data_IF_049922468500
#
_entry.id   IF_049922468500
#
_cell.length_a   1.000
_cell.length_b   1.000
_cell.length_c   1.000
_cell.angle_alpha   90.00
_cell.angle_beta   90.00
_cell.angle_gamma   90.00
#
_symmetry.space_group_name_H-M   'P 1'
#
loop_
_entity.id
_entity.type
_entity.pdbx_description
1 polymer ?
#
# COMPACT_ATOMS: atom_id res chain seq x y z
N UNK A 1 -2.10 8.77 9.35
CA UNK A 1 -1.00 8.44 8.97
C UNK A 1 -1.56 7.29 7.33
N UNK A 2 -2.41 6.63 7.24
CA UNK A 2 -3.15 5.84 6.51
C UNK A 2 -3.82 7.15 5.53
N UNK A 3 -4.03 8.34 5.79
CA UNK A 3 -4.21 9.81 5.12
C UNK A 3 -3.66 9.71 3.76
N UNK A 4 -2.48 9.50 3.21
CA UNK A 4 -1.76 9.67 2.20
C UNK A 4 -2.35 8.86 0.90
N UNK A 5 -3.20 7.57 1.29
CA UNK A 5 -3.51 6.99 0.20
C UNK A 5 -4.25 7.27 -0.66
N UNK A 6 -4.25 8.16 -1.82
CA UNK A 6 -5.08 8.11 -3.32
C UNK A 6 -6.31 7.60 -3.30
N UNK A 7 -7.18 7.44 -2.80
CA UNK A 7 -9.02 6.55 -3.11
C UNK A 7 -9.13 6.75 -4.08
N UNK A 8 -9.24 7.79 -5.08
CA UNK A 8 -9.35 7.52 -6.25
C UNK A 8 -9.17 7.03 -7.46
N UNK A 9 -7.55 5.97 -6.93
CA UNK A 9 -6.35 5.74 -7.74
C UNK A 9 -6.71 4.15 -7.38
N UNK A 10 -7.75 3.32 -8.27
CA UNK A 10 -8.82 2.26 -7.65
C UNK A 10 -8.17 1.29 -7.65
N UNK A 11 -6.63 1.44 -8.77
CA UNK A 11 -5.99 -0.26 -8.99
C UNK A 11 -4.74 0.04 -7.62
N UNK A 12 -4.95 1.14 -7.60
CA UNK A 12 -3.82 1.42 -6.57
C UNK A 12 -4.46 0.78 -5.11
N UNK A 13 -5.54 1.27 -4.81
CA UNK A 13 -6.67 1.11 -3.43
C UNK A 13 -7.14 -0.75 -3.18
N UNK A 14 -7.07 -1.28 -4.42
CA UNK A 14 -7.21 -2.87 -4.71
C UNK A 14 -5.74 -3.31 -4.67
N UNK A 15 -5.10 -3.43 -4.92
CA UNK A 15 -3.19 -3.58 -4.73
C UNK A 15 -2.95 -3.70 -3.21
N UNK A 16 -3.45 -2.12 -2.82
CA UNK A 16 -3.36 -2.31 -1.05
C UNK A 16 -3.88 -3.11 -0.19
N UNK A 17 -4.83 -2.91 -0.69
CA UNK A 17 -6.26 -3.64 0.32
C UNK A 17 -5.90 -5.24 -0.12
N UNK A 18 -5.57 -6.14 -1.37
CA UNK A 18 -5.06 -7.42 -1.22
C UNK A 18 -3.94 -7.76 -0.97
N UNK A 19 -2.83 -6.54 -0.35
CA UNK A 19 -2.01 -7.01 0.24
C UNK A 19 -2.09 -6.89 1.79
N UNK A 20 -2.65 -6.19 1.99
CA UNK A 20 -3.10 -6.09 3.86
C UNK A 20 -4.12 -6.90 4.50
N UNK A 21 -4.87 -7.39 4.13
CA UNK A 21 -5.96 -8.22 4.49
C UNK A 21 -5.50 -9.66 4.85
N UNK A 22 -5.79 -10.21 5.80
CA UNK A 22 -6.35 -11.06 6.46
C UNK A 22 -7.98 -11.60 6.35
N UNK A 23 -8.30 -11.93 5.54
CA UNK A 23 -9.59 -13.09 5.23
C UNK A 23 -10.64 -12.72 6.49
N UNK A 24 -9.91 -13.34 7.70
CA UNK A 24 -10.36 -14.19 8.89
C UNK A 24 -10.30 -13.14 9.76
N UNK A 25 -9.36 -12.25 9.99
CA UNK A 25 -9.67 -11.14 10.73
C UNK A 25 -9.96 -9.86 10.43
N UNK A 26 -10.20 -9.54 8.89
CA UNK A 26 -9.89 -8.20 8.90
C UNK A 26 -11.58 -7.77 8.01
N UNK A 27 -12.49 -8.92 7.74
CA UNK A 27 -13.88 -8.65 7.35
C UNK A 27 -14.82 -8.57 8.48
N UNK A 28 -15.77 -7.64 8.05
CA UNK A 28 -16.20 -7.25 8.98
C UNK A 28 -17.84 -7.57 8.37
N UNK A 29 -18.59 -8.53 8.86
CA UNK A 29 -19.89 -9.19 8.00
C UNK A 29 -20.88 -8.49 8.86
N UNK A 30 -21.86 -7.54 8.46
CA UNK A 30 -22.97 -7.26 8.94
C UNK A 30 -24.62 -8.33 8.25
N UNK A 31 -24.98 -8.56 8.64
CA UNK A 31 -26.28 -9.33 8.74
C UNK A 31 -27.20 -8.76 9.23
N UNK A 32 -28.04 -8.11 9.06
CA UNK A 32 -29.49 -7.71 9.39
C UNK A 32 -30.55 -8.40 9.50
N UNK A 33 -31.03 -8.55 10.66
CA UNK A 33 -32.37 -9.71 10.72
C UNK A 33 -33.74 -9.33 9.40
N UNK A 34 -33.75 -8.21 8.95
CA UNK A 34 -34.17 -7.41 8.46
C UNK A 34 -34.14 -7.45 6.47
N UNK A 35 -35.14 -6.39 5.57
CA UNK A 35 -34.92 -7.21 4.62
C UNK A 35 -33.98 -6.38 3.54
N UNK A 36 -33.37 -5.81 4.58
CA UNK A 36 -32.10 -4.90 4.31
C UNK A 36 -31.28 -5.83 3.81
N UNK A 37 -29.99 -5.40 2.83
CA UNK A 37 -28.97 -6.07 2.41
C UNK A 37 -27.93 -6.47 3.16
N UNK A 38 -27.26 -7.42 3.07
CA UNK A 38 -25.53 -7.68 3.99
C UNK A 38 -25.27 -7.24 3.82
N UNK A 39 -24.02 -6.26 4.41
CA UNK A 39 -22.72 -5.49 4.30
C UNK A 39 -21.79 -6.14 4.47
N UNK A 40 -20.38 -5.82 3.66
CA UNK A 40 -19.28 -6.74 3.96
C UNK A 40 -18.27 -5.27 4.01
N UNK A 41 -17.88 -4.59 5.41
CA UNK A 41 -16.76 -4.03 5.92
C UNK A 41 -15.61 -4.71 5.34
N UNK A 42 -14.33 -4.46 5.13
CA UNK A 42 -12.61 -4.76 4.70
C UNK A 42 -11.56 -4.03 5.49
N UNK A 43 -11.26 -3.77 6.40
CA UNK A 43 -10.26 -3.20 7.26
C UNK A 43 -8.93 -3.60 6.31
N UNK A 44 -8.76 -2.87 5.21
CA UNK A 44 -7.46 -2.72 4.18
C UNK A 44 -5.88 -2.18 5.30
N UNK A 45 -6.46 -1.32 6.24
CA UNK A 45 -5.44 -0.37 6.95
C UNK A 45 -3.49 -1.39 7.24
N UNK A 46 -2.96 -0.51 7.51
CA UNK A 46 -1.64 -1.58 7.90
C UNK A 46 -2.11 -1.67 9.21
N UNK A 47 -1.37 -3.51 9.99
CA UNK A 47 -1.69 -3.81 11.13
C UNK A 47 -0.87 -3.43 12.18
N UNK A 48 -1.20 -2.93 13.54
CA UNK A 48 -0.48 -3.03 14.41
C UNK A 48 -0.01 -3.88 15.77
N UNK A 49 0.36 -3.86 16.77
CA UNK A 49 0.35 -4.41 17.86
C UNK A 49 -0.60 -4.06 18.41
N UNK A 50 -0.75 -2.82 18.64
CA UNK A 50 -1.80 -2.40 19.89
C UNK A 50 -3.16 -2.27 19.42
N UNK A 51 -3.73 -2.47 17.44
CA UNK A 51 -5.08 -2.38 17.57
C UNK A 51 -5.52 -3.87 17.05
N UNK A 52 -4.41 -4.55 16.68
CA UNK A 52 -4.70 -6.04 15.90
C UNK A 52 -3.71 -7.32 16.72
N UNK A 53 -3.13 -6.72 17.53
CA UNK A 53 -2.25 -7.85 18.04
C UNK A 53 -1.48 -8.80 16.88
N UNK A 54 -0.91 -7.63 16.38
CA UNK A 54 0.07 -8.03 15.24
C UNK A 54 1.58 -7.94 15.51
N UNK A 55 2.12 -9.00 16.02
CA UNK A 55 3.47 -9.50 16.54
C UNK A 55 4.63 -9.16 15.57
N UNK A 56 4.17 -9.10 14.25
CA UNK A 56 5.68 -8.84 13.06
C UNK A 56 5.70 -7.19 12.64
N UNK A 57 6.87 -6.84 12.71
CA UNK A 57 6.99 -5.31 11.44
C UNK A 57 6.46 -5.48 10.47
N UNK A 58 5.23 -4.47 10.56
CA UNK A 58 4.66 -4.08 9.15
C UNK A 58 5.52 -3.75 8.02
N UNK A 59 5.45 -4.41 6.93
CA UNK A 59 6.35 -3.54 5.71
C UNK A 59 6.75 -2.21 5.34
N UNK A 60 7.27 -1.89 4.91
CA UNK A 60 7.05 -0.60 4.09
C UNK A 60 6.63 -1.20 2.29
N UNK A 61 6.12 -0.41 1.45
CA UNK A 61 5.92 -0.85 0.33
C UNK A 61 7.83 -0.79 -0.39
N UNK A 62 7.72 -1.21 -1.20
CA UNK A 62 8.98 -1.59 -1.96
C UNK A 62 8.98 -0.46 -3.33
N UNK A 63 9.78 0.70 -2.71
CA UNK A 63 10.76 1.80 -3.69
C UNK A 63 11.81 1.48 -4.05
N UNK A 64 12.31 2.09 -4.75
CA UNK A 64 13.82 2.17 -5.09
C UNK A 64 14.02 3.37 -4.38
N UNK A 65 15.71 3.47 -4.50
CA UNK A 65 16.26 4.35 -3.97
C UNK A 65 16.52 5.95 -4.72
N UNK A 66 16.11 6.97 -4.51
CA UNK A 66 16.76 8.01 -5.15
C UNK A 66 17.76 8.21 -6.04
N UNK A 67 18.93 7.45 -5.21
CA UNK A 67 20.46 7.70 -6.40
C UNK A 67 20.53 6.87 -7.40
N UNK A 68 19.32 5.70 -7.59
CA UNK A 68 19.52 4.68 -8.41
C UNK A 68 18.33 5.39 -9.29
N UNK A 69 17.27 5.71 -8.73
CA UNK A 69 16.24 6.45 -9.81
C UNK A 69 17.34 7.85 -10.58
N UNK A 70 17.99 8.48 -9.63
CA UNK A 70 18.08 9.63 -10.61
C UNK A 70 19.18 9.23 -11.66
N UNK A 71 20.31 7.63 -11.19
CA UNK A 71 21.31 7.46 -11.94
C UNK A 71 20.47 6.77 -12.92
N UNK A 72 19.15 5.98 -13.27
CA UNK A 72 18.58 5.63 -14.31
C UNK A 72 18.15 6.72 -15.20
N UNK A 73 17.21 7.69 -14.55
CA UNK A 73 16.78 8.83 -15.25
C UNK A 73 18.11 9.07 -15.89
N UNK A 74 18.98 9.60 -15.61
CA UNK A 74 20.28 10.30 -16.39
C UNK A 74 20.79 9.24 -17.96
N UNK A 75 20.39 8.18 -17.57
CA UNK A 75 21.08 7.21 -18.27
C UNK A 75 20.26 6.13 -19.37
N UNK A 76 18.87 6.78 -19.15
CA UNK A 76 17.80 6.81 -20.20
C UNK A 76 17.81 6.86 -21.60
N UNK A 77 17.99 7.86 -21.77
CA UNK A 77 18.19 8.31 -22.92
C UNK A 77 19.74 7.35 -23.95
N UNK A 78 20.16 7.30 -23.37
CA UNK A 78 21.41 6.51 -23.65
C UNK A 78 21.67 5.41 -23.89
N UNK A 79 20.37 4.63 -23.04
CA UNK A 79 19.89 3.20 -23.26
C UNK A 79 19.34 2.65 -24.39
N UNK A 80 18.65 3.89 -25.57
CA UNK A 80 18.27 3.80 -26.14
C UNK A 80 16.84 2.64 -26.47
N UNK A 81 16.26 2.88 -25.37
CA UNK A 81 14.91 1.28 -24.78
C UNK A 81 13.52 1.91 -25.03
N UNK A 82 13.21 3.42 -25.56
CA UNK A 82 12.00 4.30 -26.34
C UNK A 82 11.76 5.26 -25.48
N UNK A 83 10.93 5.51 -25.09
CA UNK A 83 9.87 6.94 -24.78
C UNK A 83 10.74 6.86 -22.99
N UNK A 84 10.77 8.31 -22.68
CA UNK A 84 11.67 8.11 -21.07
C UNK A 84 10.02 7.74 -19.92
N UNK A 85 10.30 6.77 -19.06
CA UNK A 85 9.15 6.52 -18.28
C UNK A 85 9.50 6.91 -17.22
N UNK A 86 8.94 7.92 -16.13
CA UNK A 86 9.04 8.07 -14.86
C UNK A 86 9.14 7.18 -13.66
N UNK A 87 10.27 6.96 -12.86
CA UNK A 87 10.15 5.74 -11.88
C UNK A 87 9.11 5.61 -11.08
N UNK A 88 7.91 4.43 -10.95
CA UNK A 88 6.32 4.74 -10.26
C UNK A 88 6.76 4.54 -9.16
N UNK A 89 8.46 4.22 -8.30
CA UNK A 89 8.79 4.49 -6.92
C UNK A 89 7.95 6.11 -6.20
N UNK A 90 8.07 7.15 -7.12
CA UNK A 90 8.18 8.29 -6.95
C UNK A 90 6.34 8.56 -6.30
N UNK A 91 5.90 8.17 -6.48
CA UNK A 91 4.12 8.11 -5.73
C UNK A 91 4.23 7.25 -4.49
N UNK A 92 4.76 6.21 -4.31
CA UNK A 92 4.60 5.50 -3.37
C UNK A 92 5.35 5.90 -2.24
N UNK A 93 6.79 6.64 -2.28
CA UNK A 93 7.69 7.04 -1.43
C UNK A 93 6.87 7.72 -0.36
N UNK A 94 6.16 8.12 -0.79
CA UNK A 94 5.54 9.52 0.34
C UNK A 94 4.89 8.61 1.56
N UNK A 95 4.71 7.45 1.67
CA UNK A 95 3.95 6.52 2.05
C UNK A 95 4.73 5.38 2.45
N UNK A 96 6.46 5.43 2.67
CA UNK A 96 6.87 4.57 3.24
C UNK A 96 7.74 4.92 4.75
N UNK A 97 7.36 4.87 5.55
CA UNK A 97 7.46 5.27 7.23
C UNK A 97 8.96 5.23 7.74
N UNK A 98 9.31 5.73 8.59
CA UNK A 98 10.93 5.41 8.99
C UNK A 98 11.36 4.41 8.84
N UNK A 99 12.53 4.66 8.35
CA UNK A 99 13.43 2.76 8.34
C UNK A 99 12.83 1.65 7.41
N UNK A 100 13.13 0.55 7.87
CA UNK A 100 12.65 -0.65 6.52
C UNK A 100 11.12 -0.92 6.84
N UNK A 101 11.12 -1.80 8.15
CA UNK A 101 10.09 -1.85 8.56
C UNK A 101 9.33 -1.51 10.29
N UNK A 102 8.28 -1.26 10.35
CA UNK A 102 7.59 -0.86 11.78
C UNK A 102 7.03 -1.81 12.57
N UNK A 103 7.19 -2.53 13.51
CA UNK A 103 6.59 -3.14 14.73
C UNK A 103 6.14 -1.82 15.87
N UNK A 104 4.88 -1.20 15.43
CA UNK A 104 4.26 -0.27 16.49
C UNK A 104 2.54 -1.00 16.76
#
# INVERSE_FOLDING_TARGET
MEDIVDIKDLKYVIWRAANNIDFKRDLLIFQPESPLQSIIGIDATRKTSELDNFQRPWPNITVMDQNTINSIDAKWEQLNIGPFIESPSNKFRKQCYPGEAIAE
#
